data_IF_652918548077
#
_entry.id   IF_652918548077
#
_cell.length_a   1.000
_cell.length_b   1.000
_cell.length_c   1.000
_cell.angle_alpha   90.00
_cell.angle_beta   90.00
_cell.angle_gamma   90.00
#
_symmetry.space_group_name_H-M   'P 1'
#
loop_
_entity.id
_entity.type
_entity.pdbx_description
1 polymer ?
#
# COMPACT_ATOMS: atom_id res chain seq x y z
N UNK A 1 10.40 -64.83 7.02
CA UNK A 1 10.62 -63.33 6.64
C UNK A 1 9.04 -62.72 7.21
N UNK A 2 9.12 -61.34 8.04
CA UNK A 2 8.40 -60.81 8.26
C UNK A 2 8.26 -59.66 6.87
N UNK A 3 6.32 -59.49 6.86
CA UNK A 3 6.09 -59.18 6.02
C UNK A 3 5.77 -57.34 6.40
N UNK A 4 7.03 -55.86 6.49
CA UNK A 4 6.44 -54.81 7.27
C UNK A 4 4.81 -54.78 6.05
N UNK A 5 4.15 -53.65 6.72
CA UNK A 5 3.02 -53.03 5.85
C UNK A 5 3.40 -51.51 5.08
N UNK A 6 2.91 -51.27 4.07
CA UNK A 6 3.91 -49.77 3.53
C UNK A 6 2.94 -49.19 4.18
N UNK A 7 3.57 -47.81 4.31
CA UNK A 7 3.53 -46.65 5.39
C UNK A 7 2.76 -45.77 4.09
N UNK A 8 1.68 -45.59 4.68
CA UNK A 8 0.69 -44.67 3.78
C UNK A 8 1.42 -43.06 3.78
N UNK A 9 1.36 -43.30 2.42
CA UNK A 9 2.42 -42.02 1.74
C UNK A 9 0.87 -40.80 2.44
N UNK A 10 1.84 -39.91 3.09
CA UNK A 10 0.78 -38.37 3.59
C UNK A 10 0.48 -38.03 1.65
N UNK A 11 -0.80 -37.78 1.55
CA UNK A 11 -0.98 -36.64 0.59
C UNK A 11 -0.50 -35.38 0.58
N UNK A 12 0.16 -34.69 -0.42
CA UNK A 12 0.61 -33.79 -0.10
C UNK A 12 -0.68 -32.66 -0.37
N UNK A 13 -0.92 -31.29 0.11
CA UNK A 13 -1.57 -30.62 0.58
C UNK A 13 -2.10 -30.11 -0.90
N UNK A 14 -2.96 -30.42 -1.85
CA UNK A 14 -3.89 -29.52 -2.73
C UNK A 14 -3.76 -27.86 -2.78
N UNK A 15 -2.32 -27.63 -3.41
CA UNK A 15 -2.21 -26.09 -3.47
C UNK A 15 -2.78 -25.67 -4.78
N UNK A 16 -3.53 -24.58 -4.84
CA UNK A 16 -4.11 -23.72 -5.67
C UNK A 16 -3.50 -22.30 -6.10
N UNK A 17 -2.76 -22.40 -7.27
CA UNK A 17 -1.85 -21.09 -7.28
C UNK A 17 -2.26 -20.20 -8.71
N UNK A 18 -2.78 -19.59 -8.63
CA UNK A 18 -2.77 -17.96 -9.68
C UNK A 18 -2.26 -17.11 -9.84
N UNK A 19 -1.95 -16.87 -11.40
CA UNK A 19 -1.33 -15.55 -11.85
C UNK A 19 -1.31 -14.33 -10.86
N UNK A 20 -1.29 -13.23 -10.25
CA UNK A 20 -1.36 -12.89 -9.92
C UNK A 20 -2.40 -11.37 -10.09
N UNK A 21 -1.48 -10.85 -11.32
CA UNK A 21 -1.81 -9.82 -12.29
C UNK A 21 -2.02 -9.04 -11.53
N UNK A 22 -3.50 -7.87 -11.21
CA UNK A 22 -3.53 -6.76 -10.98
C UNK A 22 -4.34 -6.84 -9.96
N UNK A 23 -4.94 -8.21 -9.45
CA UNK A 23 -5.31 -8.73 -7.97
C UNK A 23 -4.77 -8.07 -6.97
N UNK A 24 -3.52 -7.83 -6.97
CA UNK A 24 -2.54 -7.57 -6.02
C UNK A 24 -2.60 -6.09 -5.59
N UNK A 25 -2.59 -5.05 -6.61
CA UNK A 25 -3.20 -3.91 -7.16
C UNK A 25 -4.24 -3.58 -6.11
N UNK A 26 -5.38 -4.27 -6.71
CA UNK A 26 -6.37 -4.11 -5.71
C UNK A 26 -6.71 -4.40 -4.86
N UNK A 27 -6.01 -5.74 -4.29
CA UNK A 27 -6.21 -6.13 -2.40
C UNK A 27 -5.13 -4.80 -1.80
N UNK A 28 -4.42 -4.12 -2.54
CA UNK A 28 -3.49 -3.39 -1.65
C UNK A 28 -4.28 -2.17 -1.42
N UNK A 29 -5.19 -1.35 -2.92
CA UNK A 29 -5.99 -0.49 -2.95
C UNK A 29 -7.06 -0.52 -1.95
N UNK A 30 -7.56 -1.89 -1.97
CA UNK A 30 -9.05 -1.73 -0.90
C UNK A 30 -8.65 -1.84 0.62
N UNK A 31 -7.29 -2.39 1.16
CA UNK A 31 -6.68 -2.39 2.22
C UNK A 31 -6.73 -0.93 2.42
N UNK A 32 -5.77 0.03 1.51
CA UNK A 32 -5.65 1.38 1.61
C UNK A 32 -6.82 2.15 2.17
N UNK A 33 -8.19 1.93 1.32
CA UNK A 33 -9.04 2.47 1.18
C UNK A 33 -9.79 2.02 2.72
N UNK A 34 -9.76 0.85 3.18
CA UNK A 34 -10.41 0.63 4.21
C UNK A 34 -9.85 1.13 5.63
N UNK A 35 -8.64 1.48 5.34
CA UNK A 35 -7.30 1.99 6.46
C UNK A 35 -7.98 3.67 6.64
N UNK A 36 -8.27 4.00 5.43
CA UNK A 36 -8.85 5.52 5.39
C UNK A 36 -10.17 5.97 5.92
N UNK A 37 -10.97 4.34 5.84
CA UNK A 37 -12.26 5.10 6.87
C UNK A 37 -12.07 4.62 8.01
N UNK A 38 -11.01 4.34 8.57
CA UNK A 38 -10.81 5.03 9.68
C UNK A 38 -11.22 6.04 11.01
N UNK A 39 -12.01 6.03 10.97
CA UNK A 39 -11.66 7.89 11.93
C UNK A 39 -10.82 7.94 13.00
N UNK A 40 -10.64 9.78 13.26
CA UNK A 40 -9.74 10.23 13.93
C UNK A 40 -7.82 9.52 14.08
N UNK A 41 -7.77 9.05 12.57
CA UNK A 41 -6.21 9.21 12.41
C UNK A 41 -5.91 10.60 12.40
N UNK A 42 -4.68 10.98 12.56
CA UNK A 42 -3.99 11.87 11.89
C UNK A 42 -4.13 12.23 10.41
N UNK A 43 -3.87 13.77 9.83
CA UNK A 43 -3.65 13.55 8.81
C UNK A 43 -2.56 13.31 7.96
N UNK A 44 -2.85 12.11 7.48
CA UNK A 44 -1.90 11.64 6.41
C UNK A 44 -1.07 10.52 6.88
N UNK A 45 -1.39 10.37 8.27
CA UNK A 45 -1.33 8.72 8.52
C UNK A 45 -1.73 7.43 7.97
N UNK A 46 -1.59 7.09 6.76
CA UNK A 46 -1.60 5.98 5.99
C UNK A 46 -1.32 5.79 5.21
N UNK A 47 -1.51 4.28 4.69
CA UNK A 47 -0.27 3.53 4.01
C UNK A 47 -0.18 3.82 2.78
N UNK A 48 -0.89 4.88 2.27
CA UNK A 48 -0.82 5.29 0.95
C UNK A 48 0.47 5.02 -0.18
N UNK A 49 1.26 6.46 0.57
CA UNK A 49 2.94 6.38 -0.23
C UNK A 49 3.46 4.86 0.00
N UNK A 50 3.75 4.73 1.23
CA UNK A 50 4.22 3.12 1.60
C UNK A 50 3.46 1.85 0.43
N UNK A 51 2.44 2.36 -0.09
CA UNK A 51 1.68 1.17 -0.79
C UNK A 51 1.91 1.63 -2.40
N UNK A 52 2.04 2.88 -2.65
CA UNK A 52 2.27 3.17 -4.11
C UNK A 52 3.56 2.85 -4.34
N UNK A 53 4.85 3.17 -3.71
CA UNK A 53 5.88 2.70 -3.65
C UNK A 53 6.67 1.54 -4.37
N UNK A 54 6.51 0.13 -3.44
CA UNK A 54 6.46 -0.83 -4.23
C UNK A 54 5.51 -1.17 -5.11
N UNK A 55 4.37 -0.30 -5.35
CA UNK A 55 3.34 -1.16 -6.14
C UNK A 55 3.86 -0.52 -7.89
N UNK A 56 4.51 0.62 -7.87
CA UNK A 56 4.93 1.30 -9.11
C UNK A 56 5.71 0.81 -9.69
N UNK A 57 6.65 -0.27 -9.07
CA UNK A 57 8.06 -0.98 -9.41
C UNK A 57 6.86 -2.29 -10.59
N UNK A 58 6.43 -2.74 -10.06
CA UNK A 58 5.52 -3.59 -10.63
C UNK A 58 4.79 -3.54 -11.75
N UNK A 59 3.72 -2.45 -11.26
CA UNK A 59 2.59 -1.75 -12.35
C UNK A 59 2.74 -0.79 -13.11
N UNK A 60 4.19 -0.18 -12.84
CA UNK A 60 4.69 0.71 -14.10
C UNK A 60 3.70 2.35 -13.45
N UNK A 61 3.95 3.54 -14.20
CA UNK A 61 3.06 4.69 -14.44
C UNK A 61 1.55 4.31 -13.84
N UNK A 62 1.26 3.55 -15.21
CA UNK A 62 -0.78 3.33 -15.04
C UNK A 62 -1.10 2.84 -14.01
N UNK A 63 -0.20 1.47 -12.98
CA UNK A 63 -0.76 1.26 -11.99
C UNK A 63 -0.48 2.10 -10.94
N UNK A 64 0.23 3.05 -10.19
CA UNK A 64 0.43 3.79 -9.10
C UNK A 64 0.01 5.39 -9.80
N UNK A 65 -0.28 5.59 -11.05
CA UNK A 65 -1.28 6.59 -10.85
C UNK A 65 -3.12 6.36 -10.76
N UNK A 66 -3.33 5.67 -10.98
CA UNK A 66 -4.50 4.72 -11.03
C UNK A 66 -4.78 4.42 -9.56
N UNK A 67 -3.95 4.01 -8.88
CA UNK A 67 -4.15 3.77 -7.48
C UNK A 67 -4.14 4.87 -6.68
N UNK A 68 -3.32 5.97 -6.65
CA UNK A 68 -3.01 7.17 -6.22
C UNK A 68 -4.40 7.80 -6.19
N UNK A 69 -4.84 8.34 -7.79
CA UNK A 69 -6.14 8.58 -7.95
C UNK A 69 -7.27 8.05 -7.71
N UNK A 70 -7.41 7.24 -7.75
CA UNK A 70 -8.84 6.23 -7.41
C UNK A 70 -8.63 6.15 -6.01
N UNK A 71 -7.71 5.86 -4.84
CA UNK A 71 -7.73 6.41 -3.65
C UNK A 71 -8.29 7.15 -3.16
N UNK A 72 -7.93 8.56 -3.69
CA UNK A 72 -8.38 9.94 -3.38
C UNK A 72 -9.83 10.09 -3.64
N UNK A 73 -10.18 10.11 -5.02
CA UNK A 73 -11.67 10.14 -5.30
C UNK A 73 -11.99 9.56 -4.48
N UNK A 74 -12.40 8.21 -4.18
CA UNK A 74 -13.09 7.00 -4.11
C UNK A 74 -13.53 7.71 -2.69
N UNK A 75 -11.96 7.87 -1.82
CA UNK A 75 -12.41 8.24 -0.34
C UNK A 75 -13.28 9.32 -0.34
N UNK A 76 -12.70 10.66 -0.69
CA UNK A 76 -13.69 11.57 -1.07
C UNK A 76 -15.37 11.68 -1.11
N UNK A 77 -15.48 10.59 -2.31
CA UNK A 77 -17.22 10.58 -2.56
C UNK A 77 -18.11 9.75 -1.55
N UNK A 78 -16.97 8.85 -0.65
CA UNK A 78 -17.53 8.04 0.47
C UNK A 78 -17.70 8.93 1.59
N UNK A 79 -17.01 10.33 1.64
CA UNK A 79 -16.88 11.00 3.54
C UNK A 79 -17.12 12.06 2.97
N UNK A 80 -16.13 13.30 2.72
CA UNK A 80 -16.61 14.82 2.66
C UNK A 80 -17.52 14.82 1.26
N UNK A 81 -17.73 13.82 0.45
CA UNK A 81 -17.90 14.50 -1.26
C UNK A 81 -16.95 15.12 -2.15
N UNK A 82 -17.37 14.79 -3.42
CA UNK A 82 -16.00 15.36 -4.42
C UNK A 82 -16.39 16.43 -4.58
N UNK A 83 -15.21 17.46 -4.59
CA UNK A 83 -15.00 18.75 -5.25
C UNK A 83 -14.06 19.36 -5.52
N UNK A 84 -13.35 20.42 -5.61
CA UNK A 84 -12.09 20.71 -5.83
C UNK A 84 -10.71 20.80 -5.23
N UNK A 85 -11.43 20.49 -4.03
CA UNK A 85 -10.06 19.95 -3.42
C UNK A 85 -9.38 18.08 -3.67
N UNK A 86 -10.56 17.73 -3.63
CA UNK A 86 -10.51 16.04 -4.54
C UNK A 86 -9.73 16.15 -5.66
N UNK A 87 -9.96 17.14 -6.74
CA UNK A 87 -9.00 16.84 -7.95
C UNK A 87 -7.39 17.49 -7.59
N UNK A 88 -7.13 18.39 -6.65
CA UNK A 88 -6.17 19.23 -5.96
C UNK A 88 -5.31 17.73 -5.63
N UNK A 89 -5.60 16.80 -4.57
CA UNK A 89 -5.34 16.26 -4.02
C UNK A 89 -5.34 14.71 -4.77
N UNK A 90 -6.25 14.42 -5.34
CA UNK A 90 -5.94 13.13 -6.60
C UNK A 90 -4.84 13.30 -7.36
N UNK A 91 -4.49 14.58 -8.38
CA UNK A 91 -3.75 14.52 -9.02
C UNK A 91 -2.53 15.15 -8.60
N UNK A 92 -1.98 15.41 -7.50
CA UNK A 92 -1.09 15.17 -6.69
C UNK A 92 -0.47 14.18 -6.26
N UNK A 93 -1.35 12.74 -5.68
CA UNK A 93 -1.02 11.91 -5.50
C UNK A 93 -0.79 10.99 -6.29
N UNK A 94 -1.00 11.35 -7.71
CA UNK A 94 -1.30 10.71 -9.28
C UNK A 94 0.23 10.84 -9.62
N UNK A 95 0.57 12.68 -9.17
CA UNK A 95 1.98 12.52 -9.72
C UNK A 95 3.03 12.03 -8.69
N UNK A 96 2.77 11.81 -7.51
CA UNK A 96 3.88 11.19 -6.30
C UNK A 96 3.86 9.64 -7.31
N UNK A 97 2.76 9.22 -7.52
CA UNK A 97 2.38 7.78 -7.88
C UNK A 97 3.79 7.37 -9.22
N UNK A 98 3.51 8.84 -10.21
CA UNK A 98 4.59 8.33 -11.57
C UNK A 98 5.47 9.33 -10.95
N UNK A 99 6.32 9.94 -9.73
CA UNK A 99 7.31 10.29 -9.61
C UNK A 99 7.85 9.26 -8.70
N UNK A 100 7.10 8.08 -8.49
CA UNK A 100 7.80 6.54 -7.89
C UNK A 100 7.89 5.52 -8.48
N UNK A 101 7.23 5.46 -9.81
CA UNK A 101 7.90 4.70 -10.62
C UNK A 101 8.98 4.92 -11.51
N UNK A 102 9.50 6.64 -11.87
CA UNK A 102 10.51 7.36 -12.27
C UNK A 102 11.49 6.68 -11.19
N UNK A 103 11.41 7.44 -10.00
CA UNK A 103 12.19 7.03 -9.30
C UNK A 103 12.77 5.48 -9.15
N UNK A 104 11.65 4.19 -8.45
CA UNK A 104 12.25 3.02 -8.70
C UNK A 104 12.47 1.98 -9.50
N UNK A 105 12.24 2.70 -11.11
CA UNK A 105 12.44 1.74 -12.34
C UNK A 105 14.09 1.27 -12.48
N UNK A 106 15.05 2.22 -12.09
CA UNK A 106 16.02 2.15 -12.29
C UNK A 106 17.26 2.00 -10.43
N UNK A 107 16.12 1.90 -9.67
CA UNK A 107 16.81 1.95 -8.33
C UNK A 107 16.20 0.72 -7.56
N UNK A 108 17.12 0.11 -6.50
CA UNK A 108 16.79 -1.06 -6.15
C UNK A 108 15.48 -0.87 -4.89
N UNK A 109 14.57 -1.48 -4.54
CA UNK A 109 13.66 -1.60 -3.58
C UNK A 109 14.02 -1.54 -2.20
N UNK A 110 14.90 -0.80 -1.85
CA UNK A 110 15.60 -0.85 -0.28
C UNK A 110 14.80 0.21 0.99
N UNK A 111 15.32 -0.20 2.04
CA UNK A 111 14.15 0.65 2.98
C UNK A 111 15.27 2.33 2.62
N UNK A 112 16.20 2.36 1.99
CA UNK A 112 16.90 3.45 2.33
C UNK A 112 16.31 4.75 0.62
N UNK A 113 15.93 3.98 -0.33
CA UNK A 113 15.22 4.15 -1.40
C UNK A 113 13.67 4.81 -1.29
N UNK A 114 12.88 3.62 -0.38
CA UNK A 114 11.72 3.93 0.52
C UNK A 114 11.71 5.50 1.12
N UNK A 115 12.43 5.21 1.70
CA UNK A 115 12.44 6.55 2.83
C UNK A 115 12.88 8.00 2.29
N UNK A 116 13.94 7.52 1.32
CA UNK A 116 14.53 8.73 0.46
C UNK A 116 13.25 9.50 -0.09
N UNK A 117 12.38 8.53 -1.09
CA UNK A 117 11.38 8.74 -1.92
C UNK A 117 10.11 9.19 -0.89
N UNK A 118 9.83 8.38 0.19
CA UNK A 118 8.65 9.13 1.05
C UNK A 118 8.82 9.93 1.01
N UNK A 119 10.26 10.59 1.89
CA UNK A 119 10.79 11.67 2.50
C UNK A 119 10.24 12.89 1.37
N UNK A 120 11.13 12.57 0.39
CA UNK A 120 10.92 13.99 -1.02
C UNK A 120 9.43 14.02 -1.69
N UNK A 121 8.99 12.77 -1.48
CA UNK A 121 7.66 12.91 -2.01
C UNK A 121 6.32 13.26 -0.89
N UNK A 122 6.50 13.31 0.66
CA UNK A 122 5.92 13.95 1.52
C UNK A 122 5.59 15.30 1.38
N UNK A 123 7.06 15.82 1.55
CA UNK A 123 7.75 17.57 1.09
C UNK A 123 6.95 18.09 -0.15
N UNK A 124 7.56 17.22 -1.10
CA UNK A 124 6.51 17.59 -2.23
C UNK A 124 5.10 17.72 -2.10
N UNK A 125 4.50 16.74 -1.81
CA UNK A 125 2.83 16.54 -1.62
C UNK A 125 2.56 18.25 -1.04
N UNK A 126 3.13 18.52 0.65
CA UNK A 126 2.90 19.13 1.11
C UNK A 126 3.17 20.98 0.79
N UNK A 127 4.24 20.76 0.11
CA UNK A 127 4.72 22.36 -0.35
C UNK A 127 3.45 22.56 -1.65
N UNK A 128 2.59 21.45 -2.49
CA UNK A 128 2.07 22.35 -3.54
C UNK A 128 1.09 22.32 -2.68
N UNK A 129 0.19 21.26 -1.97
CA UNK A 129 -1.60 21.35 -1.30
C UNK A 129 -1.29 22.44 -0.37
N UNK A 130 -0.33 22.46 0.88
CA UNK A 130 -0.59 23.72 1.79
C UNK A 130 0.46 24.51 1.57
N UNK A 131 1.68 24.81 1.08
CA UNK A 131 1.97 26.33 1.10
C UNK A 131 2.09 26.51 -0.11
N UNK A 132 1.07 26.00 -1.58
CA UNK A 132 0.88 26.64 -2.54
C UNK A 132 -0.53 26.92 -3.27
N UNK A 133 -0.89 25.33 -2.85
CA UNK A 133 -2.99 25.56 -3.81
C UNK A 133 -3.78 26.15 -2.14
N UNK A 134 -3.43 25.60 -1.29
CA UNK A 134 -4.65 26.14 0.02
C UNK A 134 -4.22 27.47 0.52
N UNK A 135 -3.23 27.99 0.70
CA UNK A 135 -3.31 29.55 0.72
C UNK A 135 -4.61 30.40 -0.46
N UNK A 136 -3.77 30.16 -1.78
CA UNK A 136 -4.25 30.72 -2.54
C UNK A 136 -6.19 30.27 -2.93
N UNK A 137 -6.08 28.83 -2.41
CA UNK A 137 -7.77 28.78 -2.20
C UNK A 137 -8.59 29.16 -1.13
N UNK A 138 -8.07 29.15 -0.05
CA UNK A 138 -8.48 29.32 1.05
C UNK A 138 -8.11 30.65 1.89
N UNK A 139 -7.55 31.74 0.91
CA UNK A 139 -7.39 33.52 0.98
C UNK A 139 -6.07 33.05 2.24
N UNK A 140 -5.36 32.60 2.68
CA UNK A 140 -4.81 32.82 4.08
C UNK A 140 -3.34 33.57 3.71
N UNK A 141 -2.69 34.24 4.57
CA UNK A 141 -1.26 34.46 4.36
C UNK A 141 -0.32 33.03 3.99
N UNK A 142 0.96 33.38 3.31
CA UNK A 142 1.37 32.87 2.99
C UNK A 142 2.62 32.05 4.15
N UNK A 143 2.67 33.12 5.46
CA UNK A 143 3.24 32.92 6.40
C UNK A 143 1.71 32.06 7.79
N UNK A 144 0.92 32.87 7.80
CA UNK A 144 -0.08 31.95 8.32
C UNK A 144 -0.03 30.34 7.85
N UNK A 145 -0.10 29.82 6.52
CA UNK A 145 0.24 28.60 6.21
C UNK A 145 1.26 27.54 6.23
N UNK A 146 2.49 28.73 6.22
CA UNK A 146 3.57 27.81 6.77
C UNK A 146 3.81 27.44 8.19
N UNK A 147 3.21 28.44 8.53
CA UNK A 147 3.50 28.53 10.60
C UNK A 147 2.52 26.78 10.77
N UNK A 148 1.31 26.91 9.95
CA UNK A 148 0.37 25.58 10.14
C UNK A 148 0.82 24.48 9.69
N UNK A 149 1.76 24.56 8.16
CA UNK A 149 2.31 23.29 7.58
C UNK A 149 3.48 22.82 8.49
N UNK A 150 4.12 23.32 9.20
CA UNK A 150 4.83 23.24 10.14
C UNK A 150 4.59 21.91 10.98
N UNK A 151 3.89 21.67 11.85
CA UNK A 151 3.71 20.59 12.42
C UNK A 151 2.61 19.73 11.40
N UNK A 152 1.83 19.60 10.37
CA UNK A 152 1.44 19.30 9.63
C UNK A 152 2.08 18.21 8.66
N UNK A 153 3.51 18.64 8.40
CA UNK A 153 4.11 18.31 7.37
C UNK A 153 5.27 17.25 8.82
N UNK A 154 4.93 17.70 9.87
CA UNK A 154 6.25 17.08 11.03
C UNK A 154 5.13 15.43 10.84
N UNK A 155 3.97 15.32 11.13
CA UNK A 155 3.53 14.02 11.44
C UNK A 155 2.97 13.32 9.82
N UNK A 156 3.49 14.15 8.82
CA UNK A 156 3.20 13.80 7.51
C UNK A 156 4.31 12.71 7.51
N UNK A 157 5.75 13.12 8.19
CA UNK A 157 6.50 12.32 7.67
C UNK A 157 6.79 11.57 8.95
N UNK A 158 6.41 11.69 9.79
CA UNK A 158 6.80 10.52 11.20
C UNK A 158 5.85 9.46 10.58
N UNK A 159 4.96 9.44 10.15
CA UNK A 159 4.18 8.31 9.54
C UNK A 159 4.92 7.98 8.00
N UNK A 160 5.28 8.39 7.46
CA UNK A 160 6.05 8.43 5.98
C UNK A 160 7.23 7.43 6.27
N UNK A 161 7.73 7.82 7.00
CA UNK A 161 8.91 6.92 7.62
C UNK A 161 8.50 6.05 8.12
N UNK A 162 7.98 5.85 9.37
CA UNK A 162 7.32 4.48 9.43
C UNK A 162 7.11 3.55 8.62
N UNK A 163 6.21 3.76 7.83
CA UNK A 163 5.59 2.93 6.74
C UNK A 163 6.13 3.02 5.81
N UNK A 164 7.44 3.81 5.63
CA UNK A 164 8.75 3.43 4.40
C UNK A 164 10.05 2.49 4.75
N UNK A 165 10.07 2.48 6.01
CA UNK A 165 10.78 1.49 6.77
C UNK A 165 10.39 0.37 6.88
N UNK A 166 8.90 -0.28 7.43
CA UNK A 166 8.24 -0.73 8.13
C UNK A 166 7.50 -1.77 6.76
N UNK A 167 6.57 -1.45 6.35
CA UNK A 167 5.33 -1.36 5.31
C UNK A 167 5.97 -1.50 3.94
N UNK A 168 6.93 -0.92 3.45
CA UNK A 168 6.77 -0.76 2.26
C UNK A 168 7.72 -1.55 1.33
N UNK A 169 9.11 -2.33 2.60
CA UNK A 169 9.63 -3.65 2.11
C UNK A 169 8.78 -5.17 2.25
N UNK A 170 7.84 -4.97 3.16
CA UNK A 170 6.88 -6.03 3.09
C UNK A 170 6.00 -6.23 2.13
N UNK A 171 5.29 -5.43 1.61
CA UNK A 171 4.86 -5.01 0.36
C UNK A 171 5.05 -5.41 -0.97
N UNK A 172 7.35 -4.89 -0.62
CA UNK A 172 7.30 -5.38 -2.55
C UNK A 172 7.63 -6.45 -2.13
N UNK A 173 8.40 -7.40 -1.55
CA UNK A 173 8.60 -8.61 -0.92
C UNK A 173 6.86 -9.40 -1.69
N UNK A 174 5.92 -9.12 -1.27
CA UNK A 174 4.82 -9.87 -1.35
C UNK A 174 3.74 -9.16 -2.92
N UNK A 175 3.91 -8.17 -3.79
CA UNK A 175 3.62 -8.08 -4.56
C UNK A 175 5.00 -8.48 -5.85
N UNK A 176 6.04 -7.60 -5.75
CA UNK A 176 6.90 -8.07 -6.53
C UNK A 176 7.88 -9.50 -6.53
N UNK A 177 8.03 -9.88 -5.28
CA UNK A 177 8.79 -11.12 -5.56
C UNK A 177 8.21 -12.20 -5.73
N UNK A 178 6.56 -12.54 -5.44
CA UNK A 178 5.69 -13.64 -5.41
C UNK A 178 4.56 -13.38 -7.02
N UNK A 179 4.72 -14.12 -7.90
CA UNK A 179 3.84 -14.06 -9.02
C UNK A 179 2.67 -14.56 -8.68
N UNK A 180 2.56 -15.43 -7.84
CA UNK A 180 1.64 -16.76 -7.48
C UNK A 180 0.71 -15.80 -5.89
N UNK A 181 -0.72 -16.31 -6.00
CA UNK A 181 -0.76 -15.78 -4.98
C UNK A 181 -1.30 -18.14 -4.68
N UNK A 182 -0.96 -18.23 -3.51
CA UNK A 182 -1.16 -19.85 -2.83
C UNK A 182 -1.70 -20.42 -1.93
N UNK A 183 -2.87 -20.06 -1.87
CA UNK A 183 -3.97 -20.94 -0.64
C UNK A 183 -3.41 -22.63 -0.81
N UNK A 184 -3.26 -22.49 0.26
CA UNK A 184 -3.33 -24.21 1.01
C UNK A 184 -4.54 -24.25 1.95
N UNK A 185 -4.83 -25.72 1.49
CA UNK A 185 -6.29 -25.98 2.27
C UNK A 185 -5.66 -27.37 3.02
N UNK A 186 -5.89 -27.47 4.08
CA UNK A 186 -5.83 -28.78 4.60
C UNK A 186 -6.51 -30.07 4.37
N UNK A 187 -6.18 -31.02 3.36
CA UNK A 187 -6.86 -32.17 2.46
C UNK A 187 -7.30 -33.32 3.76
N UNK A 188 -8.69 -33.15 3.85
CA UNK A 188 -10.18 -33.75 4.62
C UNK A 188 -8.88 -35.28 5.19
N UNK A 189 -8.34 -35.66 4.93
CA UNK A 189 -7.49 -36.87 5.15
C UNK A 189 -6.90 -36.89 7.08
N UNK A 190 -6.50 -35.49 7.50
CA UNK A 190 -5.66 -35.12 8.67
C UNK A 190 -6.74 -35.50 9.99
N UNK A 191 -8.34 -35.52 9.36
CA UNK A 191 -9.48 -35.93 10.64
C UNK A 191 -9.55 -36.75 11.33
N UNK A 192 -9.09 -38.04 9.94
CA UNK A 192 -9.72 -39.40 10.26
C UNK A 192 -8.25 -39.99 11.15
N UNK A 193 -7.17 -39.44 10.74
CA UNK A 193 -5.75 -40.29 12.05
C UNK A 193 -6.36 -39.87 13.29
N UNK A 194 -7.17 -38.89 13.63
CA UNK A 194 -6.90 -37.83 15.14
C UNK A 194 -8.01 -38.53 15.69
N UNK A 195 -8.83 -39.43 14.83
CA UNK A 195 -9.68 -40.56 15.83
C UNK A 195 -9.33 -42.10 16.05
N UNK A 196 -8.24 -42.17 15.10
CA UNK A 196 -8.09 -43.37 15.21
C UNK A 196 -7.03 -44.57 16.79
N UNK A 197 -6.88 -42.85 16.95
CA UNK A 197 -5.51 -43.08 18.27
C UNK A 197 -6.59 -42.76 19.45
N UNK A 198 -7.34 -42.70 19.02
CA UNK A 198 -8.44 -42.75 20.54
C UNK A 198 -9.49 -43.83 20.96
N UNK A 199 -8.93 -44.99 20.58
CA UNK A 199 -9.27 -46.47 21.07
C UNK A 199 -8.11 -47.13 21.68
#
# INVERSE_FOLDING_TARGET
MRFSPPTPSLSSPTRFSFETGWVKLFIGWAIVFLIRLIPFRPPNFEPMLATIMPFSKRYGVLGSFLFAVLSIVLFDAVTSGIGVWTAVTALAYGVLGIGSYFFFKNRAASRKNFLTYGIAGTLFYDAVTGLTIGPLQFHETLMSAFIGQIPFTAMHLLGTIFFATTLSPVLYRWVVRNEYLIFSFPTCTTFALAASIRK
#
